data_IF_168255606276
#
_entry.id   IF_168255606276
#
_cell.length_a   1.000
_cell.length_b   1.000
_cell.length_c   1.000
_cell.angle_alpha   90.00
_cell.angle_beta   90.00
_cell.angle_gamma   90.00
#
_symmetry.space_group_name_H-M   'P 1'
#
loop_
_entity.id
_entity.type
_entity.pdbx_description
1 polymer ?
#
# COMPACT_ATOMS: atom_id res chain seq x y z
N UNK A 1 -4.42 11.77 26.71
CA UNK A 1 -3.66 13.06 27.23
C UNK A 1 -3.16 12.89 25.13
N UNK A 2 -3.28 11.84 24.64
CA UNK A 2 -2.50 11.92 23.37
C UNK A 2 -3.83 12.33 22.38
N UNK A 3 -4.82 12.19 22.41
CA UNK A 3 -5.90 12.95 21.42
C UNK A 3 -6.28 13.69 21.27
N UNK A 4 -5.68 14.94 22.24
CA UNK A 4 -6.13 16.32 21.86
C UNK A 4 -4.92 17.02 21.24
N UNK A 5 -3.58 16.55 20.76
CA UNK A 5 -2.14 17.00 20.17
C UNK A 5 -2.98 16.48 19.04
N UNK A 6 -3.59 15.25 18.74
CA UNK A 6 -3.72 14.80 17.43
C UNK A 6 -5.04 15.56 16.54
N UNK A 7 -6.27 16.17 17.03
CA UNK A 7 -7.03 16.64 16.95
C UNK A 7 -6.98 17.90 16.53
N UNK A 8 -5.59 18.41 17.01
CA UNK A 8 -5.34 19.83 16.99
C UNK A 8 -4.51 20.21 15.30
N UNK A 9 -3.32 18.67 15.29
CA UNK A 9 -2.84 18.61 14.18
C UNK A 9 -3.12 18.21 12.77
N UNK A 10 -4.73 17.58 12.80
CA UNK A 10 -5.11 18.01 11.28
C UNK A 10 -6.33 19.25 10.91
N UNK A 11 -6.51 19.45 12.01
CA UNK A 11 -7.14 20.92 12.32
C UNK A 11 -5.95 22.25 11.59
N UNK A 12 -5.38 22.20 12.47
CA UNK A 12 -3.95 23.47 11.89
C UNK A 12 -3.66 23.07 9.89
N UNK A 13 -3.63 21.29 10.14
CA UNK A 13 -2.95 20.81 8.66
C UNK A 13 -4.52 21.50 7.81
N UNK A 14 -5.64 21.34 7.78
CA UNK A 14 -6.22 22.24 6.84
C UNK A 14 -6.44 23.33 6.92
N UNK A 15 -5.82 24.02 8.03
CA UNK A 15 -5.79 25.45 8.52
C UNK A 15 -4.65 25.94 7.33
N UNK A 16 -3.43 25.45 7.81
CA UNK A 16 -2.17 25.69 6.91
C UNK A 16 -2.92 25.19 5.51
N UNK A 17 -2.98 24.41 4.73
CA UNK A 17 -3.80 24.28 3.42
C UNK A 17 -4.41 25.93 2.79
N UNK A 18 -5.14 26.00 3.27
CA UNK A 18 -6.23 27.62 2.93
C UNK A 18 -4.90 28.51 3.19
N UNK A 19 -4.00 28.80 4.51
CA UNK A 19 -3.01 29.72 4.08
C UNK A 19 -1.78 29.24 3.51
N UNK A 20 -1.83 28.33 2.73
CA UNK A 20 -0.66 28.06 1.80
C UNK A 20 -1.04 28.39 0.37
N UNK A 21 -2.40 28.22 0.13
CA UNK A 21 -3.28 28.44 -1.25
C UNK A 21 -2.75 30.24 -1.16
N UNK A 22 -4.04 30.93 -0.08
CA UNK A 22 -3.68 32.18 0.05
C UNK A 22 -2.19 32.98 -0.22
N UNK A 23 -0.89 32.44 0.88
CA UNK A 23 0.24 32.97 0.46
C UNK A 23 0.75 32.97 -0.72
N UNK A 24 0.66 31.55 -1.50
CA UNK A 24 0.90 31.60 -3.27
C UNK A 24 0.23 32.30 -3.95
N UNK A 25 -0.93 32.85 -3.60
CA UNK A 25 -2.02 33.68 -4.36
C UNK A 25 -1.32 34.72 -4.19
N UNK A 26 -0.99 35.50 -3.05
CA UNK A 26 -0.41 36.75 -2.40
C UNK A 26 1.29 36.87 -3.43
N UNK A 27 1.89 35.58 -3.19
CA UNK A 27 2.84 35.60 -3.86
C UNK A 27 3.02 36.03 -5.27
N UNK A 28 2.42 35.36 -6.14
CA UNK A 28 1.63 35.50 -7.69
C UNK A 28 1.48 36.85 -8.05
N UNK A 29 0.62 37.27 -7.09
CA UNK A 29 0.53 39.31 -7.37
C UNK A 29 1.34 39.81 -7.02
N UNK A 30 2.12 39.90 -6.05
CA UNK A 30 3.32 40.82 -5.85
C UNK A 30 4.61 40.26 -7.15
N UNK A 31 4.46 39.03 -7.56
CA UNK A 31 5.24 38.70 -8.78
C UNK A 31 5.03 39.24 -9.86
N UNK A 32 3.61 39.14 -10.16
CA UNK A 32 2.82 39.57 -11.32
C UNK A 32 3.53 41.38 -11.14
N UNK A 33 3.28 41.85 -9.87
CA UNK A 33 3.36 43.09 -10.01
C UNK A 33 4.68 43.82 -10.39
N UNK A 34 6.19 42.73 -9.66
CA UNK A 34 7.64 43.33 -10.21
C UNK A 34 7.85 43.34 -11.17
N UNK A 35 7.36 42.01 -11.98
CA UNK A 35 7.07 41.80 -13.51
C UNK A 35 6.58 43.10 -14.84
N UNK A 36 5.68 43.73 -14.05
CA UNK A 36 4.64 44.77 -15.09
C UNK A 36 5.62 45.61 -14.64
N UNK A 37 6.52 45.95 -13.29
CA UNK A 37 7.49 46.80 -13.75
C UNK A 37 8.30 46.70 -14.08
N UNK A 38 8.82 45.47 -14.64
CA UNK A 38 10.38 45.07 -15.74
C UNK A 38 9.70 44.98 -17.27
N UNK A 39 8.36 46.08 -17.41
CA UNK A 39 7.70 46.05 -18.64
C UNK A 39 7.39 44.46 -19.60
N UNK A 40 7.56 43.23 -18.63
CA UNK A 40 7.68 41.95 -19.28
C UNK A 40 5.10 42.37 -19.72
N UNK A 41 4.86 42.18 -20.28
CA UNK A 41 3.11 42.54 -21.07
C UNK A 41 2.93 41.09 -21.08
N UNK A 42 3.26 39.99 -20.62
CA UNK A 42 2.37 38.99 -21.04
C UNK A 42 1.62 38.38 -20.01
N UNK A 43 0.53 38.59 -20.05
CA UNK A 43 -0.95 38.24 -18.95
C UNK A 43 -0.88 36.66 -19.09
N UNK A 44 -0.24 35.72 -20.09
CA UNK A 44 -0.56 34.37 -20.07
C UNK A 44 1.40 33.81 -19.12
N UNK A 45 2.14 34.57 -19.47
CA UNK A 45 3.20 34.22 -18.49
C UNK A 45 2.59 34.77 -17.21
N UNK A 46 2.19 35.69 -16.67
CA UNK A 46 2.10 36.08 -15.02
C UNK A 46 0.57 34.47 -14.97
N UNK A 47 -0.26 34.24 -15.28
CA UNK A 47 -1.46 33.16 -15.16
C UNK A 47 -0.54 31.86 -15.10
N UNK A 48 0.28 31.25 -16.14
CA UNK A 48 0.82 29.81 -16.20
C UNK A 48 2.31 30.06 -14.73
N UNK A 49 2.41 31.04 -14.16
CA UNK A 49 3.85 31.20 -13.42
C UNK A 49 2.66 30.78 -11.76
N UNK A 50 1.60 31.30 -11.85
CA UNK A 50 0.85 31.06 -11.05
C UNK A 50 -0.12 30.23 -10.91
N UNK A 51 -0.23 29.87 -12.01
CA UNK A 51 -0.60 28.08 -11.99
C UNK A 51 0.45 27.15 -11.68
N UNK A 52 1.85 27.43 -12.35
CA UNK A 52 2.78 26.34 -11.52
C UNK A 52 3.23 26.74 -10.04
N UNK A 53 2.75 27.69 -9.39
CA UNK A 53 3.62 27.87 -7.97
C UNK A 53 2.13 27.24 -7.08
N UNK A 54 0.56 26.84 -7.66
CA UNK A 54 -0.36 26.78 -7.11
C UNK A 54 -0.22 24.97 -7.19
N UNK A 55 0.10 24.61 -8.25
CA UNK A 55 0.24 23.28 -8.14
C UNK A 55 1.81 22.91 -7.72
N UNK A 56 2.76 23.51 -7.53
CA UNK A 56 3.45 22.86 -6.48
C UNK A 56 3.31 23.02 -5.09
N UNK A 57 3.10 24.18 -4.94
CA UNK A 57 2.53 24.38 -3.33
C UNK A 57 1.79 22.83 -3.21
N UNK A 58 0.14 22.63 -3.75
CA UNK A 58 -0.44 21.78 -3.84
C UNK A 58 0.17 20.22 -3.61
N UNK A 59 1.12 19.98 -4.28
CA UNK A 59 1.81 18.84 -4.91
C UNK A 59 3.07 18.69 -3.36
N UNK A 60 3.76 19.75 -2.80
CA UNK A 60 4.33 19.47 -2.34
C UNK A 60 3.77 19.09 -0.61
N UNK A 61 2.73 19.61 -0.52
CA UNK A 61 1.39 19.64 0.61
C UNK A 61 1.35 18.14 0.77
N UNK A 62 0.89 17.39 -0.39
CA UNK A 62 0.42 16.29 -0.60
C UNK A 62 1.12 15.27 -0.51
N UNK A 63 2.46 15.42 -1.02
CA UNK A 63 3.73 14.66 -0.74
C UNK A 63 4.14 14.71 0.57
N UNK A 64 4.15 15.60 1.81
CA UNK A 64 4.29 16.17 2.97
C UNK A 64 3.08 15.42 3.76
N UNK A 65 2.05 14.85 3.29
CA UNK A 65 1.26 14.48 3.91
C UNK A 65 0.90 12.74 3.76
N UNK A 66 1.21 12.75 2.30
CA UNK A 66 1.68 11.08 1.95
C UNK A 66 2.77 10.63 2.63
N UNK A 67 3.76 11.23 2.84
CA UNK A 67 5.39 11.28 2.94
C UNK A 67 5.10 10.67 4.62
N UNK A 68 4.19 11.91 5.37
CA UNK A 68 3.93 11.24 6.66
C UNK A 68 2.98 9.78 7.16
N UNK A 69 2.26 9.93 5.94
CA UNK A 69 1.31 8.19 6.19
C UNK A 69 2.76 6.74 5.79
N UNK A 70 3.33 7.04 4.82
CA UNK A 70 4.23 6.20 4.57
C UNK A 70 5.65 5.73 5.59
N UNK A 71 5.47 7.06 6.20
CA UNK A 71 6.95 6.63 6.94
C UNK A 71 6.46 6.52 8.72
N UNK A 72 5.05 6.51 8.91
CA UNK A 72 4.28 5.88 9.91
C UNK A 72 4.31 4.28 10.06
N UNK A 73 4.12 3.89 8.65
CA UNK A 73 4.29 2.41 8.48
C UNK A 73 5.53 1.81 8.83
N UNK A 74 6.50 2.66 7.55
CA UNK A 74 7.95 2.36 7.52
C UNK A 74 8.72 2.41 9.09
N UNK A 75 7.91 2.98 10.39
CA UNK A 75 8.82 2.66 11.67
C UNK A 75 8.17 1.60 12.42
N UNK A 76 7.23 0.71 11.65
CA UNK A 76 6.78 -0.19 12.63
C UNK A 76 5.22 0.45 13.40
N UNK A 77 4.84 1.50 13.13
CA UNK A 77 3.69 2.00 13.69
C UNK A 77 2.41 2.30 13.41
N UNK A 78 2.13 0.82 13.14
CA UNK A 78 1.02 0.60 13.10
C UNK A 78 -0.72 1.00 13.48
N UNK A 79 -0.38 0.92 14.61
CA UNK A 79 -1.41 1.54 15.24
C UNK A 79 -1.63 2.88 15.45
N UNK A 80 -0.71 4.13 15.11
CA UNK A 80 -0.66 5.52 14.51
C UNK A 80 -1.19 5.62 13.44
N UNK A 81 -0.60 4.55 12.31
CA UNK A 81 -1.15 4.18 10.81
C UNK A 81 -2.53 4.32 11.18
N UNK A 82 -3.34 3.14 12.11
CA UNK A 82 -4.67 2.81 12.28
C UNK A 82 -5.57 3.97 12.89
N UNK A 83 -5.49 4.59 13.34
CA UNK A 83 -5.32 5.57 14.76
C UNK A 83 -6.05 6.44 13.15
N UNK A 84 -5.12 7.14 12.49
CA UNK A 84 -5.06 8.26 11.79
C UNK A 84 -6.20 7.68 10.47
N UNK A 85 -6.07 6.55 9.71
CA UNK A 85 -7.00 5.96 9.45
C UNK A 85 -8.56 6.17 9.77
N UNK A 86 -8.67 6.19 10.88
CA UNK A 86 -10.02 5.69 11.80
C UNK A 86 -10.05 7.31 11.68
N UNK A 87 -9.30 8.43 12.29
CA UNK A 87 -9.35 9.66 11.47
C UNK A 87 -10.41 10.06 10.32
N UNK A 88 -9.53 9.90 9.49
CA UNK A 88 -9.90 10.88 7.90
C UNK A 88 -11.31 9.51 7.90
N UNK A 89 -11.43 8.69 8.39
CA UNK A 89 -12.97 7.63 8.40
C UNK A 89 -14.32 8.43 8.39
N UNK A 90 -13.87 9.56 9.64
CA UNK A 90 -15.07 10.56 10.08
C UNK A 90 -15.25 11.41 9.15
N UNK A 91 -14.21 11.78 8.67
CA UNK A 91 -14.63 13.21 7.55
C UNK A 91 -14.46 12.69 5.91
N UNK A 92 -14.39 12.03 5.33
CA UNK A 92 -13.65 11.23 4.26
C UNK A 92 -14.82 9.85 4.29
N UNK A 93 -15.86 10.21 3.26
CA UNK A 93 -16.94 9.14 3.33
C UNK A 93 -17.03 8.76 1.79
N UNK A 94 -16.18 9.21 0.92
CA UNK A 94 -16.14 9.08 -0.38
C UNK A 94 -15.19 7.72 -0.39
N UNK A 95 -14.35 7.56 0.26
CA UNK A 95 -13.17 6.44 0.23
C UNK A 95 -13.17 5.99 0.99
N UNK A 96 -14.13 5.71 2.23
CA UNK A 96 -13.97 4.83 3.40
C UNK A 96 -13.67 3.32 3.13
N UNK A 97 -14.10 2.32 1.37
CA UNK A 97 -13.79 1.24 1.28
C UNK A 97 -11.66 1.08 1.30
N UNK A 98 -11.03 2.47 0.78
CA UNK A 98 -10.42 2.59 0.41
C UNK A 98 -9.20 2.50 1.74
N UNK A 99 -9.55 3.29 2.79
CA UNK A 99 -9.56 3.23 4.05
C UNK A 99 -9.34 2.07 4.88
N UNK A 100 -10.56 1.60 5.24
CA UNK A 100 -11.15 0.40 5.24
C UNK A 100 -9.84 -0.49 4.63
N UNK A 101 -9.38 -1.18 3.48
CA UNK A 101 -8.37 -1.30 3.29
C UNK A 101 -6.85 -1.40 3.55
N UNK A 102 -7.02 -0.28 3.43
CA UNK A 102 -5.14 0.13 4.15
C UNK A 102 -5.27 -0.25 5.78
N UNK A 103 -6.39 0.12 6.42
CA UNK A 103 -6.32 -0.53 7.61
C UNK A 103 -5.88 -2.18 7.90
N UNK A 104 -6.99 -2.86 7.04
CA UNK A 104 -6.43 -3.96 7.00
C UNK A 104 -5.03 -4.66 6.30
N UNK A 105 -4.69 -3.79 5.51
CA UNK A 105 -3.46 -4.16 5.22
C UNK A 105 -2.30 -3.97 6.41
N UNK A 106 -2.33 -2.75 6.42
CA UNK A 106 -1.73 -2.70 8.55
C UNK A 106 -1.86 -3.62 9.45
N UNK A 107 -2.84 -3.84 9.83
CA UNK A 107 -3.14 -5.10 10.53
C UNK A 107 -2.62 -6.33 10.03
N UNK A 108 -2.70 -7.02 8.86
CA UNK A 108 -2.38 -8.06 8.44
C UNK A 108 -0.59 -7.69 8.28
N UNK A 109 0.07 -6.60 8.31
CA UNK A 109 1.61 -6.56 8.23
C UNK A 109 2.28 -6.45 9.96
N UNK A 110 1.48 -6.31 10.67
CA UNK A 110 1.17 -6.44 12.54
C UNK A 110 1.34 -7.90 12.60
N UNK A 111 0.43 -8.59 12.04
CA UNK A 111 0.62 -9.90 12.03
C UNK A 111 -1.08 -10.05 13.08
N UNK A 112 -2.26 -8.93 13.48
CA UNK A 112 -2.92 -9.11 13.67
C UNK A 112 -3.99 -9.30 12.61
N UNK A 113 -4.18 -10.66 12.37
CA UNK A 113 -5.00 -11.59 10.72
C UNK A 113 -6.59 -11.08 11.32
N UNK A 114 -6.76 -11.78 13.18
CA UNK A 114 -8.75 -11.21 12.63
C UNK A 114 -8.80 -9.94 12.17
N UNK A 115 -8.52 -8.93 13.00
CA UNK A 115 -8.63 -7.44 12.81
C UNK A 115 -8.70 -7.45 11.41
N UNK A 116 -7.41 -7.67 10.64
CA UNK A 116 -7.22 -7.66 9.34
C UNK A 116 -8.84 -7.92 8.54
N UNK A 117 -9.10 -9.12 8.88
CA UNK A 117 -9.99 -9.60 8.72
C UNK A 117 -11.72 -9.18 8.70
N UNK A 118 -11.71 -8.23 10.19
CA UNK A 118 -12.71 -7.73 10.23
C UNK A 118 -12.70 -6.30 9.66
N UNK A 119 -11.74 -5.58 9.21
CA UNK A 119 -11.38 -4.12 8.19
C UNK A 119 -12.53 -4.70 6.96
N UNK A 120 -11.39 -6.26 6.55
CA UNK A 120 -12.00 -6.30 4.75
C UNK A 120 -13.34 -6.64 5.10
N UNK A 121 -13.71 -7.15 6.14
CA UNK A 121 -15.75 -7.43 5.91
C UNK A 121 -16.50 -6.20 5.83
N UNK A 122 -15.68 -4.99 6.19
CA UNK A 122 -16.30 -3.53 6.02
C UNK A 122 -16.60 -2.97 4.74
N UNK A 123 -15.37 -3.74 3.64
CA UNK A 123 -15.26 -3.39 2.35
C UNK A 123 -16.52 -4.24 1.53
N UNK A 124 -17.63 -3.67 0.67
CA UNK A 124 -18.41 -4.15 -0.04
C UNK A 124 -17.59 -4.30 -1.62
N UNK A 125 -17.00 -5.15 -1.90
CA UNK A 125 -16.56 -5.47 -3.22
C UNK A 125 -17.56 -5.78 -4.42
N UNK A 126 -18.26 -5.61 -4.26
CA UNK A 126 -19.63 -5.50 -5.50
C UNK A 126 -19.38 -4.04 -5.87
N UNK A 127 -19.60 -3.40 -4.70
CA UNK A 127 -18.96 -1.38 -5.33
C UNK A 127 -17.56 -1.30 -5.64
N UNK A 128 -16.55 -2.13 -5.39
CA UNK A 128 -15.07 -1.48 -5.38
C UNK A 128 -14.78 -1.14 -6.61
N UNK A 129 -14.08 -0.44 -7.24
CA UNK A 129 -13.60 -0.34 -8.73
C UNK A 129 -12.13 -1.56 -8.56
N UNK A 130 -12.24 -1.89 -9.86
CA UNK A 130 -11.43 -3.24 -10.34
C UNK A 130 -9.60 -3.57 -9.06
N UNK A 131 -9.33 -2.28 -9.19
CA UNK A 131 -7.73 -2.07 -8.26
C UNK A 131 -8.28 -2.23 -7.13
N UNK A 132 -9.74 -2.12 -6.13
CA UNK A 132 -9.70 -1.84 -4.94
C UNK A 132 -10.14 -3.28 -4.56
N UNK A 133 -10.93 -4.00 -5.58
CA UNK A 133 -11.60 -5.38 -5.93
C UNK A 133 -10.37 -6.44 -5.43
N UNK A 134 -9.35 -6.41 -6.38
CA UNK A 134 -8.45 -7.71 -6.62
C UNK A 134 -7.35 -7.64 -5.78
N UNK A 135 -6.94 -6.04 -4.57
CA UNK A 135 -6.54 -6.06 -3.42
C UNK A 135 -7.13 -6.67 -2.13
N UNK A 136 -7.99 -6.23 -2.21
CA UNK A 136 -9.15 -7.12 -0.98
C UNK A 136 -9.13 -8.23 -1.53
N UNK A 137 -8.99 -9.32 -2.85
CA UNK A 137 -9.45 -10.70 -2.66
C UNK A 137 -7.80 -11.09 -2.68
N UNK A 138 -7.16 -10.62 -2.78
CA UNK A 138 -5.41 -10.66 -2.63
C UNK A 138 -5.21 -11.15 -1.29
N UNK A 139 -5.79 -9.65 -0.21
CA UNK A 139 -5.15 -9.28 1.26
C UNK A 139 -6.14 -10.28 1.90
N UNK A 140 -7.03 -11.00 1.26
CA UNK A 140 -8.45 -11.57 2.16
C UNK A 140 -7.64 -13.12 1.94
N UNK A 141 -7.08 -13.35 0.57
CA UNK A 141 -6.63 -14.88 0.31
C UNK A 141 -5.24 -14.93 1.40
N UNK A 142 -4.27 -13.90 1.14
CA UNK A 142 -3.27 -14.15 2.24
C UNK A 142 -3.55 -14.02 3.75
N UNK A 143 -4.19 -13.80 3.98
CA UNK A 143 -5.26 -13.83 5.47
C UNK A 143 -5.18 -15.95 6.02
N UNK A 144 -6.40 -15.99 4.93
CA UNK A 144 -6.58 -17.52 5.22
C UNK A 144 -5.92 -18.30 5.04
N UNK A 145 -4.47 -17.76 4.04
CA UNK A 145 -3.41 -19.19 4.07
C UNK A 145 -2.37 -18.31 5.24
N UNK A 146 -2.30 -18.01 6.15
CA UNK A 146 -1.95 -17.15 7.03
C UNK A 146 -2.23 -18.17 8.39
N UNK A 147 -3.63 -17.71 8.24
CA UNK A 147 -4.61 -18.84 9.46
C UNK A 147 -4.46 -20.40 9.03
N UNK A 148 -3.57 -21.65 7.92
CA UNK A 148 -3.78 -22.21 7.56
C UNK A 148 -5.15 -22.54 7.15
N UNK A 149 -6.27 -21.74 6.74
CA UNK A 149 -7.84 -22.08 7.28
C UNK A 149 -7.82 -21.98 5.63
N UNK A 150 -9.18 -22.86 4.94
CA UNK A 150 -9.88 -22.89 3.88
C UNK A 150 -8.92 -22.84 2.43
N UNK A 151 -7.49 -23.33 2.52
CA UNK A 151 -6.60 -22.76 1.31
C UNK A 151 -7.51 -23.21 -0.07
N UNK A 152 -8.56 -23.68 -0.50
CA UNK A 152 -9.22 -24.04 -1.47
C UNK A 152 -9.96 -22.72 -1.61
N UNK A 153 -10.52 -22.15 -0.82
CA UNK A 153 -11.39 -20.67 -1.09
C UNK A 153 -10.37 -19.41 -0.85
N UNK A 154 -8.87 -19.75 -0.18
CA UNK A 154 -8.23 -18.68 -0.75
C UNK A 154 -7.46 -19.00 -2.01
N UNK A 155 -7.19 -19.96 -2.53
CA UNK A 155 -6.98 -20.17 -4.08
C UNK A 155 -7.75 -19.34 -4.61
N UNK A 156 -9.08 -20.28 -4.52
CA UNK A 156 -10.50 -19.16 -5.27
C UNK A 156 -10.32 -17.65 -5.45
N UNK A 157 -9.86 -16.79 -4.50
CA UNK A 157 -9.63 -15.60 -4.24
C UNK A 157 -8.19 -15.34 -4.87
N UNK A 158 -7.53 -15.86 -4.47
CA UNK A 158 -6.04 -15.47 -5.24
C UNK A 158 -6.64 -15.64 -6.76
N UNK A 159 -6.79 -16.69 -7.39
CA UNK A 159 -7.23 -16.85 -9.29
C UNK A 159 -7.89 -15.80 -9.36
N UNK A 160 -9.33 -15.11 -8.55
CA UNK A 160 -9.70 -14.18 -9.17
C UNK A 160 -8.95 -12.73 -9.05
N UNK A 161 -8.35 -12.63 -7.97
CA UNK A 161 -7.33 -11.33 -7.90
C UNK A 161 -6.52 -10.95 -9.08
N UNK A 162 -5.95 -12.36 -9.29
CA UNK A 162 -4.77 -12.51 -10.92
C UNK A 162 -5.45 -12.27 -11.95
N UNK A 163 -6.87 -12.72 -12.07
CA UNK A 163 -7.77 -12.60 -13.44
C UNK A 163 -8.02 -10.81 -13.63
N UNK A 164 -7.97 -10.10 -12.52
CA UNK A 164 -8.34 -8.47 -12.30
C UNK A 164 -7.11 -7.69 -12.48
N UNK A 165 -6.48 -8.41 -11.63
CA UNK A 165 -4.95 -7.48 -11.76
C UNK A 165 -3.55 -8.34 -11.99
N UNK A 166 -2.94 -8.59 -12.82
CA UNK A 166 -1.73 -9.40 -12.91
C UNK A 166 -0.50 -8.28 -12.60
N UNK A 167 -0.62 -8.51 -11.50
CA UNK A 167 0.51 -7.70 -9.88
C UNK A 167 1.11 -9.08 -9.67
N UNK A 168 2.77 -9.65 -9.88
CA UNK A 168 3.62 -10.37 -9.63
C UNK A 168 3.50 -10.81 -8.22
N UNK A 169 3.09 -10.29 -7.22
CA UNK A 169 2.70 -10.39 -5.80
C UNK A 169 1.95 -11.30 -5.84
N UNK A 170 0.94 -11.22 -6.81
CA UNK A 170 -0.84 -11.69 -6.44
C UNK A 170 -0.56 -12.95 -7.31
N UNK A 171 0.36 -13.15 -8.66
CA UNK A 171 0.38 -14.33 -9.49
C UNK A 171 1.16 -15.38 -8.29
N UNK A 172 2.22 -14.46 -7.74
CA UNK A 172 3.28 -15.88 -7.00
C UNK A 172 1.86 -16.25 -5.30
N UNK A 173 1.41 -15.69 -5.17
CA UNK A 173 0.75 -15.88 -3.95
C UNK A 173 -0.12 -16.68 -4.13
N UNK A 174 -1.03 -16.54 -5.46
CA UNK A 174 -1.60 -17.98 -6.74
C UNK A 174 -0.91 -19.35 -6.71
N UNK A 175 0.41 -18.93 -7.20
CA UNK A 175 1.13 -20.17 -7.44
C UNK A 175 1.46 -20.71 -5.86
N UNK A 176 1.62 -20.64 -4.68
CA UNK A 176 2.16 -20.45 -3.71
C UNK A 176 0.88 -21.59 -3.12
N UNK A 177 -0.53 -20.89 -3.27
CA UNK A 177 -1.63 -21.49 -3.40
C UNK A 177 -1.96 -22.72 -3.82
N UNK A 178 -1.84 -23.08 -5.35
CA UNK A 178 -1.69 -24.03 -6.00
C UNK A 178 -0.89 -25.48 -5.57
N UNK A 179 0.56 -24.51 -4.80
CA UNK A 179 1.65 -25.69 -4.43
C UNK A 179 0.83 -26.43 -3.02
N UNK A 180 0.52 -25.50 -2.66
CA UNK A 180 -0.19 -25.76 -1.19
C UNK A 180 -1.64 -26.33 -1.25
N UNK A 181 -2.39 -27.14 -2.36
CA UNK A 181 -3.52 -27.30 -2.60
C UNK A 181 -3.50 -28.93 -3.54
N UNK A 182 -1.65 -29.09 -3.31
CA UNK A 182 -1.62 -30.81 -3.82
C UNK A 182 -1.62 -29.79 -5.45
N UNK A 183 -1.28 -28.44 -5.92
CA UNK A 183 -1.61 -28.45 -7.44
C UNK A 183 -0.46 -28.32 -7.97
N UNK A 184 0.17 -29.23 -8.20
CA UNK A 184 2.06 -28.84 -8.41
C UNK A 184 2.38 -28.25 -9.75
N UNK A 185 1.87 -29.21 -10.49
CA UNK A 185 1.62 -29.20 -11.94
C UNK A 185 1.41 -27.07 -12.34
N UNK A 186 0.25 -26.73 -11.94
CA UNK A 186 -0.12 -25.60 -12.29
C UNK A 186 0.32 -24.41 -11.43
N UNK A 187 1.21 -25.08 -10.34
CA UNK A 187 1.95 -23.89 -9.33
C UNK A 187 3.05 -23.38 -10.27
N UNK A 188 3.73 -24.57 -10.73
CA UNK A 188 5.26 -24.38 -11.33
C UNK A 188 4.66 -23.26 -12.97
N UNK A 189 3.54 -24.00 -13.65
CA UNK A 189 3.33 -23.05 -14.68
C UNK A 189 3.07 -21.29 -14.42
N UNK A 190 2.43 -20.94 -12.99
CA UNK A 190 2.31 -19.86 -12.27
C UNK A 190 3.41 -19.65 -11.97
N UNK A 191 4.03 -19.94 -11.25
CA UNK A 191 5.72 -19.37 -11.23
C UNK A 191 6.34 -18.66 -12.08
N UNK A 192 6.57 -19.55 -13.56
CA UNK A 192 7.08 -19.25 -14.81
C UNK A 192 6.01 -17.60 -15.04
N UNK A 193 4.87 -17.60 -14.64
CA UNK A 193 4.19 -16.31 -14.82
C UNK A 193 4.64 -15.55 -14.34
N UNK A 194 4.89 -15.70 -12.97
CA UNK A 194 5.66 -14.80 -11.96
C UNK A 194 6.97 -13.92 -12.58
N UNK A 195 7.94 -15.02 -13.06
CA UNK A 195 8.92 -14.86 -13.51
C UNK A 195 8.96 -14.32 -14.48
N UNK A 196 7.89 -14.24 -15.43
CA UNK A 196 7.65 -13.02 -16.61
C UNK A 196 7.03 -11.98 -16.45
N UNK A 197 6.75 -11.45 -15.49
CA UNK A 197 6.17 -10.43 -14.59
C UNK A 197 6.74 -9.48 -13.61
N UNK A 198 7.96 -9.72 -13.07
CA UNK A 198 9.14 -9.40 -12.10
C UNK A 198 9.61 -8.96 -12.88
N UNK A 199 9.73 -7.44 -12.25
CA UNK A 199 10.15 -6.33 -12.60
C UNK A 199 9.67 -5.61 -13.83
N UNK A 200 8.62 -5.95 -14.03
CA UNK A 200 8.09 -5.07 -14.96
C UNK A 200 7.14 -4.41 -14.34
N UNK A 201 7.08 -2.41 -14.48
CA UNK A 201 6.04 -1.82 -14.19
C UNK A 201 4.68 -2.35 -14.27
N UNK A 202 3.56 -2.90 -13.23
CA UNK A 202 2.58 -2.73 -13.22
C UNK A 202 1.63 -1.30 -13.29
N UNK A 203 1.02 -1.10 -14.71
CA UNK A 203 0.44 -0.13 -14.92
C UNK A 203 -0.79 -0.31 -14.09
N UNK A 204 -0.87 -0.18 -13.10
CA UNK A 204 -2.61 -0.29 -12.56
C UNK A 204 -3.80 1.10 -12.94
N UNK A 205 -4.59 1.39 -13.77
CA UNK A 205 -5.51 2.47 -14.15
C UNK A 205 -6.33 2.44 -13.02
N UNK A 206 -6.10 3.27 -12.19
CA UNK A 206 -7.23 3.69 -11.23
C UNK A 206 -6.97 5.15 -10.40
N UNK A 207 -7.68 5.36 -9.86
CA UNK A 207 -8.00 6.29 -8.30
C UNK A 207 -7.91 6.11 -7.50
N UNK A 208 -7.23 4.94 -7.08
CA UNK A 208 -6.85 3.86 -5.56
C UNK A 208 -6.24 4.68 -4.78
N UNK A 209 -6.33 5.47 -3.73
CA UNK A 209 -4.69 5.72 -2.89
C UNK A 209 -4.85 4.55 -1.78
N UNK A 210 -3.77 3.64 -2.61
CA UNK A 210 -3.69 2.92 -1.53
C UNK A 210 -1.92 3.25 -1.31
N UNK A 211 -1.64 3.33 0.17
CA UNK A 211 -0.26 3.14 0.50
C UNK A 211 0.49 2.26 0.04
N UNK A 212 1.24 2.11 -0.90
CA UNK A 212 1.96 1.06 -1.90
C UNK A 212 3.49 1.72 -1.04
N UNK A 213 4.23 0.40 -0.42
CA UNK A 213 5.77 0.50 -0.04
C UNK A 213 6.78 -0.50 -1.01
N UNK A 214 7.08 0.27 -1.36
CA UNK A 214 7.58 -0.99 -2.47
C UNK A 214 9.26 -1.39 -1.65
N UNK A 215 9.69 -1.23 -0.85
CA UNK A 215 10.53 -1.89 0.24
C UNK A 215 9.72 -2.74 1.44
N UNK A 216 8.64 -3.05 1.54
CA UNK A 216 7.82 -3.89 2.20
C UNK A 216 7.33 -4.96 0.65
N UNK A 217 7.02 -4.59 -0.32
CA UNK A 217 7.04 -5.22 -1.25
C UNK A 217 7.89 -6.32 -1.91
N UNK A 218 8.95 -6.00 -1.25
CA UNK A 218 10.35 -6.50 -1.80
C UNK A 218 10.48 -7.66 -0.62
N UNK A 219 10.05 -7.12 0.62
CA UNK A 219 9.61 -8.39 2.10
C UNK A 219 8.80 -9.40 1.73
N UNK A 220 7.65 -8.71 1.03
CA UNK A 220 6.56 -9.54 0.95
C UNK A 220 6.95 -10.72 -0.54
N UNK A 221 7.24 -10.56 -1.31
CA UNK A 221 8.02 -11.37 -2.15
C UNK A 221 8.78 -12.05 -2.04
N UNK A 222 9.84 -12.02 -0.82
CA UNK A 222 11.01 -12.79 -0.78
C UNK A 222 10.02 -13.74 0.51
N UNK A 223 9.57 -13.50 1.39
CA UNK A 223 8.99 -14.31 1.98
C UNK A 223 7.87 -15.24 1.46
N UNK A 224 7.07 -14.76 0.08
CA UNK A 224 6.23 -15.69 -0.53
C UNK A 224 7.06 -16.65 -1.43
N UNK A 225 8.30 -16.44 -1.55
CA UNK A 225 9.38 -17.39 -2.22
C UNK A 225 9.47 -18.24 -1.38
N UNK A 226 10.18 -17.54 -0.25
CA UNK A 226 10.74 -18.72 0.82
C UNK A 226 9.42 -19.89 1.28
N UNK A 227 8.10 -19.51 1.66
CA UNK A 227 7.31 -20.22 1.48
C UNK A 227 7.03 -21.14 0.76
N UNK A 228 7.14 -20.96 -0.50
CA UNK A 228 7.14 -21.83 -1.61
C UNK A 228 7.94 -22.83 -1.95
N UNK A 229 9.23 -22.34 -1.89
CA UNK A 229 10.47 -23.21 -2.06
C UNK A 229 10.33 -24.38 -0.36
N UNK A 230 10.12 -23.67 0.34
CA UNK A 230 10.15 -24.20 1.95
C UNK A 230 8.93 -25.95 1.45
N UNK A 231 7.65 -25.41 0.99
CA UNK A 231 6.76 -26.42 1.05
C UNK A 231 7.10 -27.35 -0.28
N UNK A 232 8.19 -26.98 -1.33
CA UNK A 232 8.97 -27.82 -1.82
C UNK A 232 9.71 -28.76 -1.40
N UNK A 233 10.39 -28.08 -0.58
CA UNK A 233 11.54 -29.22 0.75
C UNK A 233 12.44 -28.56 0.10
N UNK A 234 12.71 -27.53 -0.42
CA UNK A 234 13.92 -26.64 -1.39
C UNK A 234 14.82 -25.87 -0.17
N UNK A 235 15.46 -26.51 1.07
CA UNK A 235 15.65 -25.87 1.48
C UNK A 235 16.65 -24.76 1.55
N UNK A 236 17.60 -24.87 0.27
CA UNK A 236 18.96 -23.79 0.30
C UNK A 236 18.34 -22.68 -0.63
N UNK A 237 16.91 -22.95 -1.19
CA UNK A 237 16.39 -21.72 -1.83
C UNK A 237 15.95 -20.97 -0.97
N UNK A 238 14.83 -21.55 -0.22
CA UNK A 238 13.66 -21.33 0.97
C UNK A 238 14.55 -20.54 2.01
N UNK A 239 15.94 -20.81 2.35
CA UNK A 239 16.54 -20.41 3.16
C UNK A 239 17.11 -18.67 2.55
N UNK A 240 17.58 -18.83 1.38
CA UNK A 240 17.84 -17.65 0.87
C UNK A 240 16.68 -16.52 0.64
N UNK A 241 15.76 -16.80 0.44
CA UNK A 241 14.71 -15.85 0.68
C UNK A 241 14.06 -15.48 1.74
N UNK A 242 14.51 -16.31 2.85
CA UNK A 242 13.25 -16.37 3.84
C UNK A 242 14.50 -15.61 5.01
N UNK A 243 16.07 -15.34 4.37
CA UNK A 243 16.91 -14.22 4.79
C UNK A 243 16.59 -12.73 4.39
N UNK A 244 16.50 -12.65 3.00
CA UNK A 244 16.26 -11.18 2.54
C UNK A 244 14.78 -11.12 3.06
N UNK A 245 13.39 -12.28 3.22
CA UNK A 245 12.59 -11.34 4.10
C UNK A 245 12.58 -11.14 5.60
N UNK A 246 13.61 -11.38 6.16
CA UNK A 246 13.94 -11.63 7.68
C UNK A 246 14.65 -9.85 7.70
N UNK A 247 15.56 -9.33 6.43
CA UNK A 247 16.29 -8.11 6.56
C UNK A 247 15.47 -6.98 6.58
N UNK A 248 14.33 -6.81 7.09
CA UNK A 248 14.11 -5.65 7.70
C UNK A 248 14.25 -4.78 8.94
N UNK A 249 14.09 -3.49 8.95
CA UNK A 249 14.24 -2.31 10.13
C UNK A 249 13.42 -1.96 11.15
N UNK A 250 12.14 -2.67 10.83
CA UNK A 250 10.94 -2.52 11.53
C UNK A 250 10.51 -4.02 11.71
N UNK A 251 9.52 -4.29 13.13
CA UNK A 251 9.22 -5.52 13.37
C UNK A 251 7.61 -5.79 12.57
N UNK A 252 7.40 -6.86 11.67
CA UNK A 252 6.24 -7.24 10.87
C UNK A 252 6.20 -8.44 10.80
N UNK A 253 5.24 -8.82 10.54
CA UNK A 253 4.81 -10.71 10.87
C UNK A 253 5.87 -11.16 9.87
N UNK A 254 5.78 -10.61 8.45
CA UNK A 254 6.47 -11.52 7.31
C UNK A 254 8.26 -11.59 7.79
N UNK A 255 8.89 -10.59 8.44
CA UNK A 255 10.08 -10.47 8.76
C UNK A 255 10.53 -11.64 10.11
N UNK A 256 9.22 -10.97 11.09
CA UNK A 256 9.43 -11.99 12.68
C UNK A 256 8.97 -14.02 11.92
N UNK A 257 7.88 -14.21 11.32
CA UNK A 257 7.87 -15.34 10.17
C UNK A 257 8.94 -15.80 10.05
N UNK A 258 10.11 -15.55 8.84
CA UNK A 258 11.15 -16.05 8.14
C UNK A 258 12.14 -15.65 9.40
N UNK A 259 12.48 -14.81 10.42
CA UNK A 259 13.53 -15.98 11.07
C UNK A 259 12.95 -16.67 11.94
N UNK A 260 11.65 -16.91 12.43
CA UNK A 260 11.21 -18.36 13.00
C UNK A 260 12.07 -19.23 12.01
N UNK A 261 10.86 -19.16 10.92
CA UNK A 261 11.34 -20.64 10.34
C UNK A 261 13.18 -21.19 9.82
N UNK A 262 13.87 -19.66 9.54
CA UNK A 262 15.25 -20.00 9.55
C UNK A 262 15.90 -20.30 10.26
N UNK A 263 15.56 -20.46 12.23
CA UNK A 263 15.94 -21.35 13.09
C UNK A 263 15.40 -22.90 13.54
N UNK A 264 14.78 -23.26 12.25
CA UNK A 264 14.46 -24.27 12.00
C UNK A 264 14.72 -25.21 10.63
N UNK A 265 15.08 -24.48 9.48
CA UNK A 265 16.17 -24.88 8.48
C UNK A 265 16.99 -24.75 8.04
#
# INVERSE_FOLDING_TARGET
MATDKAKGGFKAFIKSHKLLIIVSLIFGMALAATLDHLEIKSPLLFMGIALLFGLAAGALVYFKAAGSFIQTIKNGDYDGFISRLEELRKTDKKHVSHIDFNAAMALNRKGDIDSSMEYLGRIDPGSADRNLRASYLSLYSANLMIRGERLKNALEYASEASRLVQLPSIVLLRALLELLNGREEQSEHTLLEYERLKGKKAIVPGRTVLYTDSEFEGIYTSYLLGRYYYAKNEYPAARAHFREAAECSYDNYYSSYARDVLRHI
#
